data_IF_767494495941
#
_entry.id   IF_767494495941
#
_cell.length_a   1.000
_cell.length_b   1.000
_cell.length_c   1.000
_cell.angle_alpha   90.00
_cell.angle_beta   90.00
_cell.angle_gamma   90.00
#
_symmetry.space_group_name_H-M   'P 1'
#
loop_
_entity.id
_entity.type
_entity.pdbx_description
1 polymer ?
#
# COMPACT_ATOMS: atom_id res chain seq x y z
N UNK A 1 7.94 -14.21 9.64
CA UNK A 1 7.15 -14.69 8.14
C UNK A 1 6.88 -13.00 7.88
N UNK A 2 6.63 -12.51 6.50
CA UNK A 2 6.09 -11.80 6.03
C UNK A 2 5.06 -11.40 6.40
N UNK A 3 4.24 -10.08 7.01
CA UNK A 3 3.12 -10.26 7.01
C UNK A 3 2.36 -10.27 4.89
N UNK A 4 2.71 -9.98 4.26
CA UNK A 4 2.11 -10.14 3.18
C UNK A 4 3.41 -10.82 2.26
N UNK A 5 3.08 -11.77 1.80
CA UNK A 5 3.31 -12.90 1.22
C UNK A 5 3.55 -12.72 -0.94
N UNK A 6 4.38 -11.80 -0.94
CA UNK A 6 4.30 -11.69 -2.31
C UNK A 6 3.75 -13.17 -3.30
N UNK A 7 3.22 -12.80 -4.35
CA UNK A 7 2.56 -13.91 -5.12
C UNK A 7 2.50 -12.96 -6.65
N UNK A 8 2.72 -14.12 -7.55
CA UNK A 8 3.35 -13.93 -9.21
C UNK A 8 1.17 -13.22 -9.52
N UNK A 9 0.52 -13.68 -9.07
CA UNK A 9 -1.14 -13.48 -9.05
C UNK A 9 -0.72 -11.74 -8.59
N UNK A 10 0.26 -10.86 -8.12
CA UNK A 10 -0.07 -9.76 -8.22
C UNK A 10 0.27 -9.04 -9.56
N UNK A 11 0.76 -9.56 -10.44
CA UNK A 11 1.13 -9.16 -11.22
C UNK A 11 0.26 -9.06 -12.46
N UNK A 12 -0.05 -7.81 -12.78
CA UNK A 12 -0.73 -7.00 -14.02
C UNK A 12 0.02 -7.40 -14.98
N UNK A 13 1.14 -7.23 -15.46
CA UNK A 13 1.84 -7.41 -16.88
C UNK A 13 2.06 -6.02 -17.54
N UNK A 14 2.54 -4.96 -16.42
CA UNK A 14 2.53 -3.66 -16.83
C UNK A 14 3.87 -3.33 -15.45
N UNK A 15 4.56 -3.40 -16.30
CA UNK A 15 6.33 -4.02 -15.75
C UNK A 15 6.71 -2.56 -15.01
N UNK A 16 6.10 -1.20 -15.16
CA UNK A 16 6.56 -0.08 -14.15
C UNK A 16 5.28 -0.17 -12.80
N UNK A 17 3.96 -0.84 -13.27
CA UNK A 17 2.97 -0.60 -11.41
C UNK A 17 3.53 -2.01 -10.96
N UNK A 18 4.05 -3.27 -12.09
CA UNK A 18 4.67 -4.40 -10.97
C UNK A 18 5.33 -4.11 -10.38
N UNK A 19 6.83 -3.17 -10.22
CA UNK A 19 8.07 -2.92 -9.62
C UNK A 19 7.49 -1.75 -8.71
N UNK A 20 6.25 -1.32 -8.57
CA UNK A 20 5.99 -0.91 -7.79
C UNK A 20 5.37 -1.29 -6.38
N UNK A 21 4.41 -2.35 -7.16
CA UNK A 21 4.17 -3.19 -5.86
C UNK A 21 4.54 -4.01 -5.20
N UNK A 22 5.94 -4.86 -6.29
CA UNK A 22 6.98 -5.10 -5.07
C UNK A 22 7.32 -4.43 -4.24
N UNK A 23 7.78 -2.97 -4.61
CA UNK A 23 8.35 -2.35 -3.54
C UNK A 23 7.36 -1.69 -2.60
N UNK A 24 6.13 -1.23 -2.46
CA UNK A 24 5.10 -0.92 -1.76
C UNK A 24 4.49 -2.39 -0.62
N UNK A 25 4.58 -3.61 -1.50
CA UNK A 25 4.70 -5.15 -0.53
C UNK A 25 5.88 -4.90 0.25
N UNK A 26 7.76 -5.12 -0.17
CA UNK A 26 8.39 -5.22 1.05
C UNK A 26 8.34 -3.78 1.99
N UNK A 27 7.93 -2.63 1.69
CA UNK A 27 8.02 -1.64 2.60
C UNK A 27 7.16 -2.03 3.50
N UNK A 28 5.76 -2.61 3.17
CA UNK A 28 4.60 -2.65 4.31
C UNK A 28 5.20 -4.12 4.89
N UNK A 29 6.10 -4.92 4.41
CA UNK A 29 6.10 -6.26 5.28
C UNK A 29 8.16 -5.55 6.07
N UNK A 30 8.25 -4.64 6.02
CA UNK A 30 9.40 -3.75 6.65
C UNK A 30 8.89 -2.90 7.80
N UNK A 31 7.85 -2.47 7.54
CA UNK A 31 7.29 -2.17 8.36
C UNK A 31 6.64 -2.57 9.86
N UNK A 32 5.82 -3.35 9.44
CA UNK A 32 5.58 -4.64 10.29
C UNK A 32 6.62 -5.42 10.59
N UNK A 33 8.05 -5.71 10.32
CA UNK A 33 9.09 -6.44 10.99
C UNK A 33 9.85 -5.13 11.76
N UNK A 34 9.57 -3.90 11.81
CA UNK A 34 10.26 -2.87 12.62
C UNK A 34 9.61 -2.88 13.48
N UNK A 35 8.15 -3.09 13.80
CA UNK A 35 6.92 -2.37 14.38
C UNK A 35 7.13 -3.48 15.80
N UNK A 36 7.40 -5.01 15.00
CA UNK A 36 7.18 -6.08 15.94
C UNK A 36 8.65 -6.47 16.47
N UNK A 37 9.63 -5.34 16.15
CA UNK A 37 10.97 -5.68 16.96
C UNK A 37 10.83 -4.31 18.01
N UNK A 38 10.51 -3.41 17.50
CA UNK A 38 10.14 -1.79 18.57
C UNK A 38 9.37 -1.06 17.73
N UNK A 39 8.02 -0.74 18.51
CA UNK A 39 7.11 -0.39 18.36
C UNK A 39 7.56 1.10 18.79
N UNK A 40 8.20 1.87 19.25
CA UNK A 40 8.57 3.38 19.69
C UNK A 40 9.69 3.50 18.73
N UNK A 41 10.59 2.60 17.86
CA UNK A 41 12.26 2.99 17.46
C UNK A 41 11.83 3.88 16.12
N UNK A 42 12.98 4.85 16.01
CA UNK A 42 13.22 5.69 15.16
C UNK A 42 12.98 4.96 13.77
N UNK A 43 13.30 3.64 13.53
CA UNK A 43 13.97 2.94 12.71
C UNK A 43 12.09 2.43 12.04
N UNK A 44 10.92 2.42 13.04
CA UNK A 44 9.71 2.21 12.44
C UNK A 44 9.03 3.46 11.48
N UNK A 45 9.36 4.47 12.47
CA UNK A 45 8.79 6.13 11.92
C UNK A 45 9.98 6.12 10.50
N UNK A 46 10.76 5.55 10.22
CA UNK A 46 11.52 6.08 9.05
C UNK A 46 11.11 5.24 7.87
N UNK A 47 10.93 3.91 8.08
CA UNK A 47 10.29 3.28 7.34
C UNK A 47 8.65 3.05 6.59
N UNK A 48 8.23 3.75 8.36
CA UNK A 48 6.40 4.06 7.89
C UNK A 48 6.59 5.04 6.83
N UNK A 49 7.21 6.20 6.98
CA UNK A 49 7.20 7.52 6.14
C UNK A 49 8.02 7.59 4.78
N UNK A 50 8.57 6.13 4.81
CA UNK A 50 9.10 5.24 3.27
C UNK A 50 7.47 4.81 2.51
N UNK A 51 6.83 4.16 3.40
CA UNK A 51 5.89 3.44 3.09
C UNK A 51 4.81 4.88 2.48
N UNK A 52 4.36 5.78 3.65
CA UNK A 52 3.29 6.55 3.18
C UNK A 52 3.79 7.57 1.86
N UNK A 53 4.82 7.85 1.52
CA UNK A 53 5.28 8.43 0.54
C UNK A 53 5.42 7.51 -0.60
N UNK A 54 5.46 6.37 -0.73
CA UNK A 54 5.75 5.84 -1.94
C UNK A 54 4.49 5.05 -2.47
N UNK A 55 3.33 4.82 -1.33
CA UNK A 55 2.18 4.47 -1.92
C UNK A 55 1.44 5.50 -1.80
N UNK A 56 1.67 7.13 -2.01
CA UNK A 56 1.25 8.23 -2.41
C UNK A 56 1.78 8.26 -4.00
N UNK A 57 3.04 8.32 -4.47
CA UNK A 57 3.82 8.18 -6.13
C UNK A 57 3.20 7.29 -6.24
N UNK A 58 2.76 5.79 -6.32
CA UNK A 58 2.24 5.25 -6.78
C UNK A 58 1.03 5.04 -7.29
N UNK A 59 0.13 5.76 -6.35
CA UNK A 59 -1.29 5.92 -6.46
C UNK A 59 -1.03 6.90 -7.59
N UNK A 60 -0.60 8.43 -7.39
CA UNK A 60 -0.57 8.94 -8.53
C UNK A 60 0.08 8.82 -9.78
N UNK A 61 0.45 8.26 -9.88
CA UNK A 61 1.16 7.11 -11.13
C UNK A 61 0.10 6.55 -12.00
N UNK A 62 -0.70 5.56 -11.24
CA UNK A 62 -1.63 4.96 -11.63
C UNK A 62 -3.01 5.55 -11.89
N UNK A 63 -3.46 6.96 -10.98
CA UNK A 63 -5.04 7.72 -11.51
C UNK A 63 -4.12 8.61 -12.65
N UNK A 64 -2.94 9.06 -12.56
CA UNK A 64 -2.83 9.60 -13.82
C UNK A 64 -2.73 8.40 -15.12
N UNK A 65 -2.28 7.84 -15.32
CA UNK A 65 -2.64 6.34 -16.24
C UNK A 65 -4.20 6.44 -16.76
N UNK A 66 -4.50 6.25 -15.44
CA UNK A 66 -5.99 5.71 -15.43
C UNK A 66 -6.89 7.03 -16.19
N UNK A 67 -6.26 8.12 -15.73
CA UNK A 67 -6.90 9.79 -16.46
C UNK A 67 -6.85 10.00 -17.91
N UNK A 68 -5.65 9.58 -18.28
CA UNK A 68 -5.16 9.67 -19.45
C UNK A 68 -5.72 8.37 -20.43
N UNK A 69 -5.85 7.39 -20.27
CA UNK A 69 -7.09 6.43 -20.84
C UNK A 69 -8.67 6.63 -20.41
N UNK A 70 -8.79 7.38 -19.70
CA UNK A 70 -10.17 7.81 -19.76
C UNK A 70 -10.91 6.65 -18.61
N UNK A 71 -10.16 6.07 -17.85
CA UNK A 71 -10.72 4.79 -16.91
C UNK A 71 -12.02 5.23 -16.39
N UNK A 72 -13.12 4.42 -16.46
CA UNK A 72 -14.69 5.36 -16.42
C UNK A 72 -15.24 5.01 -14.92
N UNK A 73 -13.64 4.23 -14.44
CA UNK A 73 -14.33 4.26 -12.52
C UNK A 73 -12.92 4.35 -12.23
N UNK A 74 -11.96 5.68 -12.35
CA UNK A 74 -11.50 6.37 -11.29
C UNK A 74 -11.80 7.00 -10.29
N UNK A 75 -12.67 7.63 -9.90
CA UNK A 75 -13.27 8.23 -8.89
C UNK A 75 -13.48 7.04 -7.73
N UNK A 76 -13.61 6.23 -8.40
CA UNK A 76 -14.03 4.90 -7.41
C UNK A 76 -12.35 4.42 -7.15
N UNK A 77 -11.67 4.29 -7.73
CA UNK A 77 -10.03 3.79 -7.30
C UNK A 77 -9.16 4.64 -6.74
N UNK A 78 -9.91 5.81 -6.98
CA UNK A 78 -9.13 6.84 -6.04
C UNK A 78 -9.52 6.91 -4.49
N UNK A 79 -11.10 6.86 -4.35
CA UNK A 79 -11.35 6.36 -2.82
C UNK A 79 -11.03 5.13 -2.28
N UNK A 80 -10.70 4.22 -3.09
CA UNK A 80 -9.75 3.11 -2.67
C UNK A 80 -8.19 3.43 -2.26
N UNK A 81 -7.48 4.23 -2.63
CA UNK A 81 -6.17 4.48 -2.55
C UNK A 81 -6.27 5.44 -1.04
N UNK A 82 -7.60 6.65 -1.27
CA UNK A 82 -7.72 7.62 0.09
C UNK A 82 -8.02 6.57 1.41
N UNK A 83 -8.82 5.55 1.30
CA UNK A 83 -8.89 4.31 2.28
C UNK A 83 -7.29 3.81 2.66
N UNK A 84 -6.66 3.76 2.03
CA UNK A 84 -5.29 3.13 2.60
C UNK A 84 -4.19 4.23 3.39
N UNK A 85 -4.43 4.79 2.06
CA UNK A 85 -3.67 6.42 2.57
C UNK A 85 -3.83 7.09 4.40
N UNK A 86 -5.26 6.76 4.76
CA UNK A 86 -5.80 7.00 5.91
C UNK A 86 -5.22 6.17 6.90
N UNK A 87 -5.36 4.80 6.13
CA UNK A 87 -4.41 3.55 7.23
C UNK A 87 -3.35 3.83 8.01
N UNK A 88 -2.94 4.39 6.54
CA UNK A 88 -1.13 4.54 6.88
C UNK A 88 -1.23 5.37 7.88
N UNK A 89 -1.70 6.70 7.80
CA UNK A 89 -1.59 7.87 8.67
C UNK A 89 -2.04 8.11 10.17
N UNK A 90 -3.28 6.88 9.98
CA UNK A 90 -3.20 5.96 11.86
C UNK A 90 -2.54 6.00 12.50
N UNK A 91 -1.70 4.51 11.51
CA UNK A 91 -0.33 3.83 11.75
C UNK A 91 0.70 4.81 12.24
N UNK A 92 0.78 5.92 11.56
CA UNK A 92 1.88 7.04 11.94
C UNK A 92 1.61 7.55 12.99
N UNK A 93 0.51 8.07 13.51
CA UNK A 93 0.02 8.93 14.52
C UNK A 93 -0.09 8.03 15.70
N UNK A 94 -0.20 6.76 15.79
CA UNK A 94 -0.58 5.65 16.85
C UNK A 94 1.11 5.60 17.24
N UNK A 95 1.93 5.17 16.30
CA UNK A 95 3.77 5.15 16.26
C UNK A 95 4.24 6.20 17.06
N UNK A 96 3.77 7.47 16.81
CA UNK A 96 4.50 8.67 17.12
C UNK A 96 3.88 8.59 18.98
N UNK A 97 2.55 8.64 19.00
CA UNK A 97 2.09 8.74 19.89
C UNK A 97 2.63 8.00 21.37
N UNK A 98 3.41 6.93 20.90
CA UNK A 98 4.02 5.48 21.04
C UNK A 98 3.25 4.97 21.97
N UNK A 99 1.72 4.56 21.18
CA UNK A 99 0.52 3.82 21.78
C UNK A 99 0.75 2.51 21.04
N UNK A 100 0.20 1.11 21.92
CA UNK A 100 0.24 0.53 20.97
C UNK A 100 -0.46 0.00 19.70
N UNK A 101 0.06 0.01 18.30
CA UNK A 101 -0.68 -0.05 17.40
C UNK A 101 -1.42 -1.23 17.40
N UNK A 102 -2.55 -1.11 16.73
CA UNK A 102 -3.06 -2.57 16.70
C UNK A 102 -2.69 -3.31 15.63
N UNK A 103 -2.64 -4.88 15.93
CA UNK A 103 -2.03 -5.75 14.63
C UNK A 103 -3.09 -6.00 13.30
N UNK A 104 -4.19 -5.50 14.22
CA UNK A 104 -5.22 -5.59 12.96
C UNK A 104 -5.32 -4.50 12.25
N UNK A 105 -4.50 -3.44 12.39
CA UNK A 105 -4.31 -2.10 11.28
C UNK A 105 -3.07 -2.74 10.00
N UNK A 106 -2.51 -3.31 10.83
CA UNK A 106 -1.19 -3.99 9.78
C UNK A 106 -1.91 -5.11 8.73
N UNK A 107 -2.83 -6.12 9.62
CA UNK A 107 -3.62 -7.17 8.46
C UNK A 107 -4.92 -6.48 7.71
N UNK A 108 -5.50 -5.48 8.06
CA UNK A 108 -5.95 -4.86 7.21
C UNK A 108 -5.19 -4.04 5.80
N UNK A 109 -3.75 -3.20 6.30
CA UNK A 109 -3.24 -3.04 5.19
C UNK A 109 -2.87 -4.09 4.45
N UNK A 110 -2.63 -5.01 4.52
CA UNK A 110 -1.90 -6.40 3.66
C UNK A 110 -3.59 -7.04 3.02
N UNK A 111 -4.02 -7.19 3.63
CA UNK A 111 -5.26 -7.94 3.36
C UNK A 111 -6.26 -6.11 2.38
N UNK A 112 -6.08 -5.88 2.17
CA UNK A 112 -6.16 -4.44 1.39
C UNK A 112 -5.44 -4.06 0.63
N UNK A 113 -4.26 -4.37 0.24
CA UNK A 113 -3.28 -4.64 -0.48
C UNK A 113 -3.81 -5.60 -1.42
N UNK A 114 -3.71 -6.62 -1.00
CA UNK A 114 -3.73 -7.76 -1.90
C UNK A 114 -5.37 -7.83 -2.54
N UNK A 115 -6.27 -7.08 -1.81
CA UNK A 115 -7.53 -7.83 -2.57
C UNK A 115 -7.65 -5.95 -3.94
N UNK A 116 -6.90 -4.83 -3.39
CA UNK A 116 -7.09 -3.88 -4.38
C UNK A 116 -6.12 -3.78 -5.32
N UNK A 117 -5.34 -4.77 -5.58
CA UNK A 117 -4.22 -5.30 -6.68
C UNK A 117 -4.85 -6.34 -7.15
N UNK A 118 -5.42 -7.52 -6.67
CA UNK A 118 -5.71 -8.59 -7.28
C UNK A 118 -7.64 -8.45 -8.22
N UNK A 119 -8.17 -7.42 -7.64
CA UNK A 119 -9.32 -6.98 -8.35
C UNK A 119 -9.59 -5.76 -8.91
N UNK A 120 -9.53 -4.45 -8.71
CA UNK A 120 -9.29 -2.94 -8.94
C UNK A 120 -7.90 -3.04 -9.92
N UNK A 121 -6.66 -3.01 -9.12
CA UNK A 121 -5.36 -2.37 -10.30
C UNK A 121 -5.48 -3.44 -11.46
N UNK A 122 -6.03 -5.03 -11.41
CA UNK A 122 -6.06 -6.44 -12.78
C UNK A 122 -7.46 -5.79 -13.05
N UNK A 123 -8.26 -4.80 -12.80
CA UNK A 123 -9.84 -4.37 -13.80
C UNK A 123 -8.94 -3.05 -14.95
N UNK A 124 -8.26 -2.20 -14.58
CA UNK A 124 -7.66 -0.99 -15.32
C UNK A 124 -6.82 -2.03 -15.80
N UNK A 125 -5.78 -2.59 -15.51
CA UNK A 125 -5.13 -3.21 -16.71
C UNK A 125 -5.48 -4.46 -17.68
N UNK A 126 -6.32 -4.64 -17.54
CA UNK A 126 -7.45 -5.70 -18.88
C UNK A 126 -8.21 -5.05 -19.29
N UNK A 127 -8.23 -3.39 -18.83
CA UNK A 127 -8.90 -2.22 -19.93
C UNK A 127 -8.27 -1.43 -20.65
N UNK A 128 -7.56 -1.55 -21.75
CA UNK A 128 -6.29 -0.58 -22.10
C UNK A 128 -7.00 0.84 -22.96
#
# INVERSE_FOLDING_TARGET
MPILAWKDSFLLGMPEFDDHHRHLAELLNKTHEQYTINPAGGALETVLLKLADYATYHFQAEERWMEEKGYPRLDRHRKEHDTFTEAVAVLEKECLAGQATSAALFFFLAEWFSTHVLESDADYARKP
#
